data_IF_942212790368
#
_entry.id   IF_942212790368
#
_cell.length_a   1.000
_cell.length_b   1.000
_cell.length_c   1.000
_cell.angle_alpha   90.00
_cell.angle_beta   90.00
_cell.angle_gamma   90.00
#
_symmetry.space_group_name_H-M   'P 1'
#
loop_
_entity.id
_entity.type
_entity.pdbx_description
1 polymer ?
#
# COMPACT_ATOMS: atom_id res chain seq x y z
N UNK A 1 12.88 -7.18 -3.74
CA UNK A 1 13.32 -6.32 -3.11
C UNK A 1 12.76 -7.18 -1.59
N UNK A 2 13.74 -6.34 -0.66
CA UNK A 2 12.82 -7.15 0.98
C UNK A 2 11.91 -5.79 2.13
N UNK A 3 10.91 -6.45 2.10
CA UNK A 3 10.36 -5.36 2.71
C UNK A 3 10.53 -5.44 4.65
N UNK A 4 10.65 -3.81 4.65
CA UNK A 4 11.11 -3.72 6.40
C UNK A 4 10.29 -3.61 6.83
N UNK A 5 9.07 -2.88 6.78
CA UNK A 5 7.81 -2.84 7.62
C UNK A 5 7.63 -3.91 8.23
N UNK A 6 7.83 -4.73 9.37
CA UNK A 6 7.20 -5.77 10.10
C UNK A 6 6.09 -5.95 10.17
N UNK A 7 5.73 -6.51 8.79
CA UNK A 7 4.19 -7.21 8.55
C UNK A 7 3.72 -8.44 9.09
N UNK A 8 3.41 -8.26 10.68
CA UNK A 8 2.56 -9.10 11.16
C UNK A 8 1.20 -9.64 10.85
N UNK A 9 0.73 -10.72 10.67
CA UNK A 9 -0.46 -11.19 10.45
C UNK A 9 -1.52 -11.01 11.34
N UNK A 10 -2.03 -10.58 12.88
CA UNK A 10 -2.80 -9.90 13.14
C UNK A 10 -2.50 -9.05 14.03
N UNK A 11 -2.01 -7.55 12.89
CA UNK A 11 -1.97 -6.33 13.48
C UNK A 11 -2.74 -5.71 12.74
N UNK A 12 -2.99 -4.76 13.25
CA UNK A 12 -3.98 -3.38 12.63
C UNK A 12 -2.64 -2.82 12.15
N UNK A 13 -2.81 -1.71 11.01
CA UNK A 13 -2.12 -1.28 10.90
C UNK A 13 -3.06 0.47 10.24
N UNK A 14 -1.94 1.38 10.36
CA UNK A 14 -2.19 2.58 9.76
C UNK A 14 -2.08 2.95 7.92
N UNK A 15 -3.48 3.12 7.10
CA UNK A 15 -3.38 3.50 6.18
C UNK A 15 -3.56 4.64 5.54
N UNK A 16 -2.55 5.50 5.04
CA UNK A 16 -3.18 7.30 4.86
C UNK A 16 -3.39 7.22 3.28
N UNK A 17 -3.92 7.37 2.36
CA UNK A 17 -4.10 7.68 1.10
C UNK A 17 -4.23 9.38 0.68
N UNK A 18 -3.11 9.71 -0.33
CA UNK A 18 -2.95 10.90 -0.46
C UNK A 18 -2.68 10.74 -1.89
N UNK A 19 -4.28 11.89 -2.34
CA UNK A 19 -4.25 11.94 -3.74
C UNK A 19 -4.66 13.40 -4.08
N UNK A 20 -4.84 13.92 -5.34
CA UNK A 20 -4.99 15.48 -5.70
C UNK A 20 -6.25 16.14 -4.71
N UNK A 21 -7.26 15.15 -4.07
CA UNK A 21 -8.22 15.78 -3.37
C UNK A 21 -7.58 15.88 -1.65
N UNK A 22 -6.83 15.04 -1.63
CA UNK A 22 -6.44 15.67 -0.32
C UNK A 22 -5.36 14.04 0.10
N UNK A 23 -5.92 14.40 1.76
CA UNK A 23 -5.13 13.14 3.15
C UNK A 23 -6.51 11.96 3.53
N UNK A 24 -6.29 10.97 3.06
CA UNK A 24 -7.37 10.67 4.31
C UNK A 24 -6.82 9.46 5.13
N UNK A 25 -7.02 8.93 6.45
CA UNK A 25 -6.36 8.26 7.17
C UNK A 25 -6.92 7.18 7.62
N UNK A 26 -6.99 5.97 7.54
CA UNK A 26 -7.68 4.78 8.45
C UNK A 26 -6.93 3.72 8.61
N UNK A 27 -7.40 2.84 9.68
CA UNK A 27 -7.22 1.40 10.05
C UNK A 27 -7.69 0.28 8.83
N UNK A 28 -6.73 -0.68 9.13
CA UNK A 28 -6.78 -1.46 8.05
C UNK A 28 -5.59 -2.65 8.75
N UNK A 29 -6.18 -4.06 8.10
CA UNK A 29 -5.32 -4.99 8.64
C UNK A 29 -4.68 -5.93 7.37
N UNK A 30 -4.14 -6.92 7.81
CA UNK A 30 -4.01 -8.20 6.79
C UNK A 30 -2.74 -8.03 5.68
N UNK A 31 -1.61 -6.60 6.47
CA UNK A 31 -1.16 -5.74 4.73
C UNK A 31 -0.54 -7.47 4.19
N UNK A 32 -0.72 -7.33 3.11
CA UNK A 32 0.48 -8.25 2.13
C UNK A 32 0.88 -7.49 0.93
N UNK A 33 2.05 -7.31 1.10
CA UNK A 33 3.15 -6.87 -0.62
C UNK A 33 3.69 -8.34 -0.93
N UNK A 34 3.95 -7.76 -2.13
CA UNK A 34 4.15 -9.09 -3.23
C UNK A 34 5.13 -8.41 -4.52
N UNK A 35 5.92 -8.87 -5.26
CA UNK A 35 6.85 -8.48 -5.98
C UNK A 35 6.32 -9.23 -7.56
N UNK A 36 5.65 -8.53 -8.27
CA UNK A 36 5.46 -9.39 -9.46
C UNK A 36 6.59 -9.65 -9.94
N UNK A 37 6.53 -11.21 -10.45
CA UNK A 37 7.80 -11.61 -11.30
C UNK A 37 7.55 -10.97 -12.67
N UNK A 38 8.86 -11.24 -13.57
CA UNK A 38 9.15 -10.67 -14.97
C UNK A 38 8.03 -11.24 -15.69
N UNK A 39 7.63 -12.40 -15.74
CA UNK A 39 6.51 -13.14 -16.53
C UNK A 39 4.74 -12.38 -16.17
N UNK A 40 5.01 -12.03 -15.20
CA UNK A 40 3.69 -10.90 -14.39
C UNK A 40 3.49 -9.86 -15.39
N UNK A 41 4.63 -8.86 -15.30
CA UNK A 41 5.09 -7.66 -15.72
C UNK A 41 4.67 -7.48 -16.29
N UNK A 42 5.32 -8.24 -17.93
CA UNK A 42 4.89 -8.25 -19.08
C UNK A 42 3.82 -8.74 -19.60
N UNK A 43 2.98 -9.37 -18.79
CA UNK A 43 1.81 -10.09 -19.06
C UNK A 43 0.89 -8.96 -18.82
N UNK A 44 0.90 -8.06 -18.00
CA UNK A 44 -0.16 -6.87 -16.99
C UNK A 44 -0.13 -5.81 -17.63
N UNK A 45 1.52 -5.69 -17.26
CA UNK A 45 1.89 -4.06 -17.81
C UNK A 45 2.63 -3.89 -19.13
N UNK A 46 3.18 -4.97 -19.52
CA UNK A 46 4.45 -4.88 -21.23
C UNK A 46 3.91 -3.58 -21.98
N UNK A 47 2.55 -3.27 -21.87
CA UNK A 47 2.26 -2.13 -22.99
C UNK A 47 2.49 -0.66 -22.22
N UNK A 48 2.73 -0.72 -20.97
CA UNK A 48 2.99 0.84 -20.02
C UNK A 48 4.50 1.22 -20.44
N UNK A 49 4.99 2.31 -20.20
CA UNK A 49 6.22 2.56 -19.93
C UNK A 49 6.69 2.48 -19.08
N UNK A 50 8.21 2.16 -19.09
CA UNK A 50 8.76 1.12 -18.11
C UNK A 50 8.89 2.45 -16.96
N UNK A 51 8.59 3.47 -17.21
CA UNK A 51 8.67 4.65 -15.85
C UNK A 51 6.70 4.53 -15.48
N UNK A 52 6.06 3.91 -15.97
CA UNK A 52 4.85 3.60 -15.31
C UNK A 52 4.52 2.12 -15.13
N UNK A 53 5.06 1.30 -15.01
CA UNK A 53 5.26 -0.01 -14.75
C UNK A 53 5.05 -0.15 -13.25
N UNK A 54 3.98 -1.17 -12.51
CA UNK A 54 4.05 -1.27 -11.28
C UNK A 54 4.78 -2.55 -10.59
N UNK A 55 5.46 -2.08 -9.72
CA UNK A 55 6.92 -3.25 -9.30
C UNK A 55 6.11 -4.31 -8.38
N UNK A 56 5.35 -3.84 -7.74
CA UNK A 56 4.60 -4.43 -6.36
C UNK A 56 3.09 -4.51 -6.34
N UNK A 57 2.57 -5.35 -6.11
CA UNK A 57 0.99 -5.33 -5.49
C UNK A 57 1.01 -5.03 -3.86
N UNK A 58 0.23 -4.68 -3.29
CA UNK A 58 -0.27 -4.55 -1.74
C UNK A 58 -1.81 -4.48 -1.62
N UNK A 59 -1.99 -5.75 -1.04
CA UNK A 59 -3.20 -6.37 -0.36
C UNK A 59 -3.58 -6.06 0.80
N UNK A 60 -4.74 -5.44 1.42
CA UNK A 60 -5.26 -4.89 2.76
C UNK A 60 -6.55 -4.87 2.95
N UNK A 61 -7.36 -5.14 3.92
CA UNK A 61 -8.08 -5.36 4.53
C UNK A 61 -8.84 -4.04 5.10
N UNK A 62 -9.78 -3.18 5.09
CA UNK A 62 -10.46 -2.24 5.28
C UNK A 62 -11.70 -2.30 5.82
N UNK A 63 -12.24 -1.90 6.95
CA UNK A 63 -13.57 -2.00 7.39
C UNK A 63 -14.09 -3.35 6.90
N UNK A 64 -13.35 -4.55 6.61
CA UNK A 64 -13.77 -6.22 6.01
C UNK A 64 -13.37 -6.53 4.51
N UNK A 65 -13.64 -4.83 4.31
CA UNK A 65 -13.19 -5.56 2.18
C UNK A 65 -11.79 -5.47 2.42
N UNK A 66 -11.72 -6.51 1.48
CA UNK A 66 -10.24 -6.80 0.65
C UNK A 66 -10.30 -5.25 -0.34
N UNK A 67 -8.77 -5.13 -0.32
CA UNK A 67 -8.09 -3.66 -1.40
C UNK A 67 -7.39 -4.77 -1.95
N UNK A 68 -6.79 -4.33 -3.01
CA UNK A 68 -5.89 -4.84 -3.83
C UNK A 68 -5.07 -3.40 -4.50
N UNK A 69 -4.29 -3.09 -4.47
CA UNK A 69 -3.31 -1.83 -5.64
C UNK A 69 -2.21 -2.07 -6.08
N UNK A 70 -1.88 -2.11 -7.26
CA UNK A 70 -0.34 -2.38 -8.18
C UNK A 70 0.26 -0.81 -8.15
N UNK A 71 1.34 -0.53 -7.76
CA UNK A 71 2.19 0.57 -7.46
C UNK A 71 3.34 0.05 -7.64
N UNK A 72 4.56 1.13 -7.35
CA UNK A 72 5.85 1.07 -6.48
C UNK A 72 6.05 1.60 -5.57
N UNK A 73 7.10 1.08 -4.49
CA UNK A 73 7.64 1.35 -3.57
C UNK A 73 8.56 2.60 -3.57
N UNK A 74 8.06 3.40 -2.73
CA UNK A 74 8.55 4.99 -3.23
C UNK A 74 9.65 4.92 -1.67
N UNK A 75 9.50 4.57 -0.11
CA UNK A 75 9.68 4.26 0.69
C UNK A 75 9.39 2.97 1.29
N UNK A 76 10.67 2.89 1.93
CA UNK A 76 10.86 1.00 2.43
C UNK A 76 11.69 1.07 4.02
N UNK A 77 10.97 1.51 4.26
CA UNK A 77 11.60 1.41 5.89
C UNK A 77 11.19 0.54 7.03
N UNK A 78 11.21 0.74 7.82
CA UNK A 78 10.93 -0.35 9.49
C UNK A 78 9.52 0.46 10.68
N UNK A 79 9.51 1.43 9.97
CA UNK A 79 8.23 2.33 10.13
C UNK A 79 6.95 2.24 9.47
N UNK A 80 7.56 2.31 8.23
CA UNK A 80 6.36 2.80 7.02
C UNK A 80 6.80 1.90 5.81
N UNK A 81 5.87 1.89 4.88
CA UNK A 81 6.31 1.59 3.46
C UNK A 81 4.83 2.53 2.63
N UNK A 82 5.43 3.67 1.52
CA UNK A 82 4.89 4.24 0.90
C UNK A 82 4.67 3.38 -0.50
N UNK A 83 3.41 2.88 -1.14
CA UNK A 83 3.56 2.59 -2.80
C UNK A 83 2.80 3.46 -3.50
N UNK A 84 3.35 4.10 -4.31
CA UNK A 84 2.71 4.97 -5.67
C UNK A 84 1.88 3.95 -6.32
N UNK A 85 0.56 4.41 -6.89
CA UNK A 85 0.12 3.93 -7.88
C UNK A 85 -0.10 4.96 -9.07
N UNK A 86 -0.43 4.47 -10.21
CA UNK A 86 -0.44 5.14 -11.84
C UNK A 86 -1.43 6.36 -10.84
N UNK A 87 -1.08 7.54 -11.43
CA UNK A 87 -1.81 8.83 -11.00
C UNK A 87 -0.99 9.70 -9.72
N UNK A 88 -0.06 9.26 -9.33
CA UNK A 88 0.43 9.90 -8.45
C UNK A 88 -0.35 9.39 -6.88
N UNK A 89 -1.47 9.03 -7.45
CA UNK A 89 -2.17 8.33 -5.69
C UNK A 89 -1.25 7.49 -4.68
N UNK A 90 -1.14 7.80 -3.28
CA UNK A 90 -0.11 7.36 -2.47
C UNK A 90 -0.70 6.33 -1.76
N UNK A 91 -0.25 5.60 -1.49
CA UNK A 91 -0.63 4.51 0.12
C UNK A 91 0.30 4.26 1.04
N UNK A 92 0.83 5.24 2.12
CA UNK A 92 1.49 5.08 3.11
C UNK A 92 0.84 3.77 4.26
N UNK A 93 1.36 2.58 4.84
CA UNK A 93 1.52 1.80 5.68
C UNK A 93 2.19 1.90 7.04
N UNK A 94 1.92 1.97 7.71
CA UNK A 94 2.50 1.85 8.86
C UNK A 94 1.36 1.31 10.31
N UNK A 95 2.29 0.70 11.28
CA UNK A 95 2.02 -0.33 12.58
C UNK A 95 1.14 1.06 12.93
N UNK A 96 -0.29 0.28 13.33
CA UNK A 96 -1.04 1.12 14.51
C UNK A 96 -0.60 1.27 16.20
N UNK A 97 -0.27 2.25 16.39
CA UNK A 97 0.46 2.66 17.47
C UNK A 97 -1.05 2.51 18.85
N UNK A 98 -0.79 2.44 19.75
CA UNK A 98 -2.01 2.82 20.78
C UNK A 98 -2.18 4.26 20.97
N UNK A 99 -3.62 4.77 20.56
CA UNK A 99 -3.73 6.41 20.89
C UNK A 99 -3.88 6.80 19.41
N UNK A 100 -3.27 6.71 18.14
CA UNK A 100 -3.74 6.90 16.95
C UNK A 100 -4.79 6.44 16.52
N UNK A 101 -5.42 6.20 17.19
CA UNK A 101 -7.07 5.74 16.67
C UNK A 101 -8.27 6.90 16.30
N UNK A 102 -8.10 7.92 16.99
CA UNK A 102 -9.01 8.81 17.34
C UNK A 102 -9.48 9.59 16.20
N UNK A 103 -8.38 9.74 14.85
CA UNK A 103 -8.44 10.24 13.59
C UNK A 103 -8.47 9.41 12.29
N UNK A 104 -8.98 7.79 12.63
CA UNK A 104 -8.78 7.23 11.14
C UNK A 104 -10.49 7.29 10.81
N UNK A 105 -10.41 7.53 9.49
CA UNK A 105 -12.04 7.15 8.67
C UNK A 105 -11.34 6.84 7.60
N UNK A 106 -12.80 6.09 7.29
CA UNK A 106 -12.58 4.77 6.23
C UNK A 106 -11.75 5.08 5.14
N UNK A 107 -10.76 4.15 4.52
CA UNK A 107 -9.62 4.53 3.30
C UNK A 107 -11.06 4.58 1.67
N UNK A 108 -12.04 5.26 1.49
CA UNK A 108 -12.42 5.53 0.29
C UNK A 108 -12.24 7.35 0.25
#
# INVERSE_FOLDING_TARGET
>A
MEIKLPIKFHANYKVIVRDETGEKAARCNRVLVREFTPAEKERFFGTLEESERPTHQVTFHDYGCKRSAEGRIVENTADKLTIEIRGGKQYEFSLLRPGEEKNLTGAC
#
